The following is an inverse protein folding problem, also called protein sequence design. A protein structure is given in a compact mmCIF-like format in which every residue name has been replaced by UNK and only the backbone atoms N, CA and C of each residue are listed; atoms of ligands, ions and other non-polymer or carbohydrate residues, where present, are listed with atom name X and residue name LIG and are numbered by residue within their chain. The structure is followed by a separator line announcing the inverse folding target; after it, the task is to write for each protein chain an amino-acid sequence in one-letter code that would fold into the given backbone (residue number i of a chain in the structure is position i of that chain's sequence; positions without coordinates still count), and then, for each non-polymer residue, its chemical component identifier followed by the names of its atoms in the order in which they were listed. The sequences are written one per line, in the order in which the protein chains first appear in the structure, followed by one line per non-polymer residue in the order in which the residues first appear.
data_IF_990541318018
#
_entry.id   IF_990541318018
#
_cell.length_a   1.000
_cell.length_b   1.000
_cell.length_c   1.000
_cell.angle_alpha   90.00
_cell.angle_beta   90.00
_cell.angle_gamma   90.00
#
_symmetry.space_group_name_H-M   'P 1'
#
loop_
_entity.id
_entity.type
_entity.pdbx_description
1 polymer ?
#
# COMPACT_ATOMS: atom_id res chain seq x y z
N UNK A 1 39.07 -82.86 -2.40
CA UNK A 1 39.83 -81.88 -2.41
C UNK A 1 38.37 -81.26 -2.60
N UNK A 2 37.99 -80.17 -1.46
CA UNK A 2 37.45 -79.33 -1.40
C UNK A 2 37.53 -77.42 -1.58
N UNK A 3 36.87 -76.90 -2.75
CA UNK A 3 37.54 -75.60 -2.74
C UNK A 3 36.19 -74.82 -2.23
N UNK A 4 36.77 -74.03 -0.87
CA UNK A 4 36.04 -73.42 -0.27
C UNK A 4 36.20 -71.65 -1.06
N UNK A 5 35.16 -71.06 -1.87
CA UNK A 5 34.66 -69.83 -2.32
C UNK A 5 34.86 -69.21 -1.07
N UNK A 6 35.69 -68.15 -0.75
CA UNK A 6 35.32 -66.85 0.01
C UNK A 6 34.35 -65.63 -0.74
N UNK A 7 33.02 -65.36 -0.95
CA UNK A 7 32.54 -64.07 -0.62
C UNK A 7 32.47 -63.38 0.38
N UNK A 8 33.47 -61.55 -0.30
CA UNK A 8 33.35 -60.89 0.31
C UNK A 8 32.21 -59.98 -0.09
N UNK A 9 31.37 -59.86 0.87
CA UNK A 9 30.48 -58.48 0.51
C UNK A 9 30.40 -57.04 0.81
N UNK A 10 31.47 -56.03 -0.11
CA UNK A 10 31.37 -54.74 -0.04
C UNK A 10 30.23 -54.53 0.22
N UNK A 11 29.85 -53.45 1.65
CA UNK A 11 29.10 -52.84 1.88
C UNK A 11 29.21 -51.29 1.69
N UNK A 12 28.91 -50.89 0.14
CA UNK A 12 28.91 -49.34 -0.04
C UNK A 12 28.19 -48.29 1.15
N UNK A 13 28.56 -47.89 2.21
CA UNK A 13 28.18 -46.59 2.43
C UNK A 13 27.71 -45.33 1.65
N UNK A 14 26.58 -45.15 1.51
CA UNK A 14 26.19 -43.56 0.47
C UNK A 14 26.51 -42.53 1.40
N UNK A 15 26.92 -42.24 1.89
CA UNK A 15 26.75 -40.93 2.40
C UNK A 15 26.19 -39.87 2.00
N UNK A 16 24.98 -39.63 2.47
CA UNK A 16 23.82 -38.36 1.96
C UNK A 16 24.63 -37.19 2.42
N UNK A 17 25.12 -36.09 1.87
CA UNK A 17 25.58 -34.85 2.20
C UNK A 17 24.52 -34.31 2.18
N UNK A 18 23.56 -34.01 2.96
CA UNK A 18 22.39 -33.16 3.22
C UNK A 18 22.98 -31.43 3.34
N UNK A 19 22.79 -30.69 2.19
CA UNK A 19 23.31 -29.52 2.31
C UNK A 19 22.12 -28.84 2.96
N UNK A 20 22.61 -28.64 4.19
CA UNK A 20 21.60 -27.70 5.35
C UNK A 20 22.22 -26.01 4.86
N UNK A 21 20.89 -25.49 3.90
CA UNK A 21 20.63 -24.07 3.58
C UNK A 21 20.67 -23.58 4.47
N UNK A 22 21.90 -22.89 4.91
CA UNK A 22 21.94 -21.83 5.84
C UNK A 22 21.27 -20.42 5.69
N UNK A 23 19.99 -20.31 6.06
CA UNK A 23 19.18 -19.23 6.17
C UNK A 23 19.79 -17.59 6.85
N UNK A 24 20.54 -17.01 6.03
CA UNK A 24 21.20 -15.84 6.83
C UNK A 24 20.52 -15.25 7.60
N UNK A 25 20.63 -14.92 8.81
CA UNK A 25 20.09 -13.68 9.45
C UNK A 25 19.12 -12.53 9.12
N UNK A 26 18.20 -11.96 9.53
CA UNK A 26 17.94 -10.99 9.22
C UNK A 26 18.27 -9.85 9.67
N UNK A 27 18.51 -8.64 8.48
CA UNK A 27 19.71 -7.61 9.27
C UNK A 27 18.53 -6.74 9.56
N UNK A 28 19.22 -6.22 11.06
CA UNK A 28 18.23 -5.13 11.86
C UNK A 28 18.69 -3.73 11.55
N UNK A 29 17.56 -3.29 10.57
CA UNK A 29 16.88 -2.42 9.81
C UNK A 29 15.92 -1.50 10.65
N UNK A 30 15.55 0.04 10.24
CA UNK A 30 15.05 0.57 10.81
C UNK A 30 13.66 0.70 9.90
N UNK A 31 14.12 0.04 8.28
CA UNK A 31 12.66 -0.39 7.40
C UNK A 31 12.37 -1.98 7.76
N UNK A 32 11.53 -2.32 8.29
CA UNK A 32 10.84 -3.74 8.15
C UNK A 32 10.97 -4.40 6.77
N UNK A 33 10.20 -5.81 6.58
CA UNK A 33 9.97 -6.22 5.64
C UNK A 33 8.45 -6.15 5.87
N UNK A 34 7.64 -6.70 5.44
CA UNK A 34 6.34 -6.63 5.01
C UNK A 34 5.75 -7.83 5.92
N UNK A 35 5.19 -8.10 6.45
CA UNK A 35 4.43 -9.60 6.96
C UNK A 35 3.53 -9.81 5.92
N UNK A 36 3.67 -11.77 5.88
CA UNK A 36 2.99 -12.16 5.42
C UNK A 36 1.27 -12.23 5.25
N UNK A 37 0.71 -12.29 3.93
CA UNK A 37 -0.65 -12.11 4.02
C UNK A 37 -1.74 -12.88 5.73
N UNK A 38 -2.66 -12.26 6.22
CA UNK A 38 -3.43 -12.63 7.07
C UNK A 38 -4.22 -13.89 6.67
N UNK A 39 -4.02 -14.68 7.37
CA UNK A 39 -5.52 -15.99 7.22
C UNK A 39 -6.37 -15.46 7.79
N UNK A 40 -7.25 -14.80 7.13
CA UNK A 40 -8.37 -14.49 7.32
C UNK A 40 -10.23 -15.36 7.55
N UNK A 41 -11.03 -15.09 7.69
CA UNK A 41 -12.50 -15.85 7.33
C UNK A 41 -12.09 -15.49 5.84
N UNK A 42 -12.96 -17.03 4.96
CA UNK A 42 -12.27 -17.21 3.64
C UNK A 42 -13.89 -16.78 3.36
N UNK A 43 -15.18 -17.07 3.94
CA UNK A 43 -16.26 -16.04 3.39
C UNK A 43 -16.42 -14.45 3.54
N UNK A 44 -15.97 -14.09 4.51
CA UNK A 44 -15.69 -12.95 4.67
C UNK A 44 -14.76 -12.10 3.47
N UNK A 45 -13.43 -12.55 3.42
CA UNK A 45 -12.57 -12.28 2.00
C UNK A 45 -13.33 -12.50 1.04
N UNK A 46 -14.25 -13.56 0.61
CA UNK A 46 -14.75 -13.40 -0.90
C UNK A 46 -15.97 -12.64 -0.88
N UNK A 47 -16.38 -12.74 0.13
CA UNK A 47 -17.35 -11.08 0.33
C UNK A 47 -16.92 -10.11 -0.26
N UNK A 48 -15.97 -9.49 0.52
CA UNK A 48 -15.28 -8.16 0.41
C UNK A 48 -14.85 -8.17 -1.12
N UNK A 49 -14.61 -9.29 -1.86
CA UNK A 49 -13.70 -9.56 -3.16
C UNK A 49 -15.07 -8.93 -3.90
N UNK A 50 -16.04 -9.63 -3.54
CA UNK A 50 -17.37 -8.91 -4.53
C UNK A 50 -17.83 -7.80 -4.19
N UNK A 51 -17.67 -7.34 -3.05
CA UNK A 51 -18.28 -5.50 -2.54
C UNK A 51 -17.13 -5.08 -3.34
N UNK A 52 -15.90 -5.11 -3.42
CA UNK A 52 -14.99 -4.37 -3.83
C UNK A 52 -15.25 -4.09 -5.39
N UNK A 53 -15.81 -4.81 -6.06
CA UNK A 53 -15.86 -4.84 -7.58
C UNK A 53 -17.35 -4.21 -7.98
N UNK A 54 -18.15 -3.86 -6.54
CA UNK A 54 -19.75 -3.64 -6.61
C UNK A 54 -20.07 -2.64 -6.69
N UNK A 55 -20.89 -2.46 -8.51
CA UNK A 55 -21.10 -0.83 -8.33
C UNK A 55 -22.43 -0.43 -7.83
N UNK A 56 -23.31 -0.89 -7.24
CA UNK A 56 -23.98 -0.71 -6.37
C UNK A 56 -24.08 0.22 -5.07
N UNK A 57 -22.74 0.00 -4.63
CA UNK A 57 -22.35 0.87 -3.53
C UNK A 57 -22.16 2.23 -4.25
N UNK A 58 -22.49 2.98 -5.22
CA UNK A 58 -22.58 4.06 -5.34
C UNK A 58 -23.93 4.39 -5.56
N UNK A 59 -24.50 5.56 -5.54
CA UNK A 59 -25.70 6.19 -6.08
C UNK A 59 -26.49 5.36 -7.47
N UNK A 60 -25.41 5.99 -8.57
CA UNK A 60 -25.95 5.92 -9.55
C UNK A 60 -25.63 4.39 -9.71
N UNK A 61 -25.28 3.38 -9.31
CA UNK A 61 -24.34 1.63 -9.71
C UNK A 61 -23.62 1.99 -10.87
N UNK A 62 -22.70 3.02 -10.95
CA UNK A 62 -21.59 3.23 -11.72
C UNK A 62 -20.29 3.06 -11.18
N UNK A 63 -20.10 3.37 -9.99
CA UNK A 63 -18.39 3.32 -9.12
C UNK A 63 -18.28 1.85 -8.13
N UNK A 64 -17.89 1.26 -8.34
CA UNK A 64 -16.48 0.44 -7.38
C UNK A 64 -15.62 1.06 -6.86
N UNK A 65 -15.09 -0.04 -5.88
CA UNK A 65 -13.71 0.60 -5.27
C UNK A 65 -12.71 0.07 -6.27
N UNK A 66 -12.75 -0.82 -6.87
CA UNK A 66 -11.97 -1.30 -8.28
C UNK A 66 -11.94 0.02 -9.23
N UNK A 67 -13.14 0.97 -9.29
CA UNK A 67 -12.85 1.62 -10.19
C UNK A 67 -12.03 2.59 -10.32
N UNK A 68 -11.42 2.73 -8.96
CA UNK A 68 -10.35 3.97 -8.62
C UNK A 68 -9.08 3.00 -8.08
N UNK A 69 -9.13 1.85 -7.59
CA UNK A 69 -8.36 1.07 -7.15
C UNK A 69 -8.09 -0.32 -7.86
N UNK A 70 -7.31 0.52 -9.01
CA UNK A 70 -7.10 -1.09 -10.23
C UNK A 70 -5.81 -1.76 -9.51
N UNK A 71 -6.41 -2.98 -9.24
CA UNK A 71 -5.34 -3.81 -8.39
C UNK A 71 -4.40 -4.34 -9.62
N UNK A 72 -4.72 -4.42 -11.01
CA UNK A 72 -3.09 -4.53 -12.01
C UNK A 72 -2.67 -3.42 -12.43
N UNK A 73 -2.54 -2.29 -11.79
CA UNK A 73 -2.49 -0.75 -11.61
C UNK A 73 -1.75 -0.16 -10.88
N UNK A 74 -1.06 -0.83 -9.44
CA UNK A 74 -0.10 -0.14 -8.37
C UNK A 74 -1.29 -0.48 -6.96
N UNK A 75 -2.92 -0.59 -7.25
CA UNK A 75 -3.99 -0.33 -6.31
C UNK A 75 -4.37 1.08 -6.35
N UNK A 76 -3.73 1.62 -7.33
CA UNK A 76 -4.41 2.95 -7.74
C UNK A 76 -5.06 3.23 -9.65
N UNK A 77 -5.44 4.05 -9.68
CA UNK A 77 -6.19 4.54 -11.08
C UNK A 77 -4.90 4.84 -12.28
N UNK A 78 -3.83 5.10 -11.60
CA UNK A 78 -2.74 6.31 -12.14
C UNK A 78 -3.18 7.56 -12.89
N UNK A 79 -4.22 8.26 -12.42
CA UNK A 79 -4.53 9.62 -13.05
C UNK A 79 -4.28 10.15 -11.57
N UNK A 80 -4.19 11.77 -12.24
CA UNK A 80 -4.04 13.15 -11.13
C UNK A 80 -5.38 13.10 -10.47
N UNK A 81 -6.41 12.83 -10.87
CA UNK A 81 -7.88 12.65 -10.21
C UNK A 81 -8.75 11.17 -10.45
N UNK A 82 -9.09 10.81 -9.69
CA UNK A 82 -10.10 10.06 -10.44
C UNK A 82 -11.64 10.54 -10.34
N UNK A 83 -12.21 10.29 -11.30
CA UNK A 83 -14.12 10.33 -11.32
C UNK A 83 -14.97 10.28 -10.78
N UNK A 84 -15.53 10.72 -9.90
CA UNK A 84 -16.58 10.39 -9.01
C UNK A 84 -17.76 10.01 -9.97
N UNK A 85 -19.21 9.63 -8.91
CA UNK A 85 -20.48 9.56 -9.42
C UNK A 85 -20.98 10.33 -10.33
N UNK A 86 -20.95 11.61 -10.19
CA UNK A 86 -21.53 13.13 -10.93
C UNK A 86 -20.51 13.16 -11.91
N UNK A 87 -19.08 12.02 -12.66
CA UNK A 87 -18.65 12.74 -13.58
C UNK A 87 -17.56 13.47 -13.57
N UNK A 88 -17.68 14.36 -12.29
CA UNK A 88 -16.52 15.16 -11.95
C UNK A 88 -14.91 14.72 -11.82
N UNK A 89 -13.70 15.47 -11.67
CA UNK A 89 -12.81 14.88 -10.92
C UNK A 89 -12.52 15.28 -9.07
N UNK A 90 -12.35 14.12 -8.88
CA UNK A 90 -12.23 13.95 -7.14
C UNK A 90 -10.72 15.23 -6.85
N UNK A 91 -11.05 16.12 -6.01
CA UNK A 91 -9.95 17.29 -6.03
C UNK A 91 -8.45 16.60 -5.06
N UNK A 92 -8.41 15.26 -5.47
CA UNK A 92 -7.17 14.73 -4.51
C UNK A 92 -6.89 13.30 -5.17
N UNK A 93 -5.77 12.99 -5.33
CA UNK A 93 -4.87 11.77 -5.89
C UNK A 93 -5.41 10.45 -5.05
N UNK A 94 -5.88 9.86 -6.23
CA UNK A 94 -6.21 8.23 -5.51
C UNK A 94 -4.79 7.30 -4.57
N UNK A 95 -4.28 7.33 -3.27
CA UNK A 95 -3.38 6.57 -2.84
C UNK A 95 -3.78 5.14 -3.17
N UNK A 96 -2.56 4.04 -3.22
CA UNK A 96 -2.87 2.89 -3.40
C UNK A 96 -3.70 2.32 -2.55
N UNK A 97 -4.70 1.47 -2.44
CA UNK A 97 -4.96 0.44 -1.80
C UNK A 97 -4.20 -0.84 -1.45
N UNK A 98 -3.30 -1.35 -1.75
CA UNK A 98 -2.45 -2.08 -1.32
C UNK A 98 -1.30 -1.53 0.15
N UNK A 99 -1.40 -2.09 1.28
CA UNK A 99 -0.78 -2.37 2.31
C UNK A 99 -1.69 -1.25 3.20
N UNK A 100 -2.35 -0.26 2.50
CA UNK A 100 -3.60 0.29 3.95
C UNK A 100 -3.70 0.14 4.91
N UNK A 101 -3.59 -1.53 4.96
CA UNK A 101 -4.37 -1.54 6.01
C UNK A 101 -3.12 -1.93 7.25
N UNK A 102 -1.90 -1.43 6.79
CA UNK A 102 -0.51 -1.34 7.95
C UNK A 102 -0.57 0.48 7.87
N UNK A 103 -1.79 1.28 7.68
CA UNK A 103 -1.58 2.88 7.70
C UNK A 103 -1.90 2.52 9.32
N UNK A 104 -1.55 4.05 10.02
CA UNK A 104 -2.01 3.82 11.17
C UNK A 104 -3.58 4.80 11.28
N UNK A 105 -3.77 5.66 10.79
CA UNK A 105 -4.35 6.57 9.86
C UNK A 105 -4.93 6.07 8.54
N UNK A 106 -6.41 6.31 7.79
CA UNK A 106 -6.42 6.20 6.86
C UNK A 106 -7.07 7.71 6.09
N UNK A 107 -6.87 7.80 4.82
CA UNK A 107 -6.82 9.14 3.77
C UNK A 107 -5.57 9.98 4.27
N UNK A 108 -5.97 10.80 3.41
CA UNK A 108 -4.32 12.12 3.61
C UNK A 108 -4.14 12.67 4.21
N UNK A 109 -5.08 13.34 4.87
CA UNK A 109 -5.53 14.32 6.22
C UNK A 109 -5.43 13.50 7.23
N UNK A 110 -5.62 11.84 7.62
CA UNK A 110 -5.72 10.78 8.73
C UNK A 110 -6.62 10.96 9.32
N UNK A 111 -8.22 11.41 8.61
CA UNK A 111 -9.25 11.78 9.06
C UNK A 111 -10.04 10.56 10.24
N UNK A 112 -9.43 9.32 9.65
CA UNK A 112 -10.44 8.08 10.36
C UNK A 112 -9.23 6.89 10.88
N UNK A 113 -9.60 5.98 11.46
CA UNK A 113 -8.50 5.36 12.32
C UNK A 113 -8.42 3.83 11.22
N UNK A 114 -9.63 3.70 10.72
CA UNK A 114 -10.03 2.46 10.64
C UNK A 114 -10.49 1.98 9.10
N UNK A 115 -10.06 1.22 8.31
CA UNK A 115 -10.41 0.32 7.08
C UNK A 115 -11.66 0.65 7.32
N UNK A 116 -12.87 0.37 7.85
CA UNK A 116 -14.69 0.22 7.65
C UNK A 116 -14.82 1.82 8.27
N UNK A 117 -14.47 2.71 8.55
CA UNK A 117 -14.98 4.18 8.83
C UNK A 117 -14.03 4.75 7.68
N UNK A 118 -13.04 4.22 6.81
CA UNK A 118 -12.54 4.36 5.14
C UNK A 118 -14.00 4.14 4.20
N UNK A 119 -14.11 2.81 4.32
CA UNK A 119 -15.57 2.49 3.61
C UNK A 119 -16.94 3.37 3.79
N UNK A 120 -16.96 3.92 4.78
CA UNK A 120 -18.01 4.46 5.51
C UNK A 120 -18.03 6.01 4.60
N UNK A 121 -16.74 6.59 5.06
CA UNK A 121 -16.59 8.05 4.36
C UNK A 121 -16.81 7.85 2.74
N UNK A 122 -16.65 7.29 2.23
CA UNK A 122 -16.29 6.77 0.71
C UNK A 122 -17.83 6.57 0.15
N UNK A 123 -18.43 5.94 0.73
CA UNK A 123 -19.59 5.61 0.21
C UNK A 123 -20.73 6.57 -0.26
N UNK A 124 -20.54 6.97 1.34
CA UNK A 124 -21.32 8.55 1.48
C UNK A 124 -20.77 10.15 0.69
N UNK A 125 -19.69 9.96 0.51
CA UNK A 125 -18.87 11.55 0.57
C UNK A 125 -19.75 11.60 -1.24
N UNK A 126 -20.17 12.70 -0.95
CA UNK A 126 -21.17 13.65 -2.07
C UNK A 126 -20.02 13.97 -3.71
N UNK A 127 -18.59 13.68 -3.46
CA UNK A 127 -17.68 13.84 -4.41
C UNK A 127 -17.21 12.70 -4.83
N UNK A 128 -17.58 11.26 -4.21
CA UNK A 128 -16.84 9.98 -4.45
C UNK A 128 -18.06 9.04 -4.80
N UNK A 129 -19.05 8.13 -4.18
CA UNK A 129 -19.89 7.24 -4.43
C UNK A 129 -21.18 7.82 -4.06
N UNK A 130 -21.34 9.03 -3.25
CA UNK A 130 -22.51 9.49 -3.58
C UNK A 130 -23.83 8.94 -2.79
N UNK A 131 -23.31 8.25 -1.95
CA UNK A 131 -24.99 6.94 -1.72
C UNK A 131 -25.32 7.23 0.03
N UNK A 132 -25.69 6.20 -0.04
CA UNK A 132 -26.31 6.28 1.60
C UNK A 132 -26.78 4.76 1.99
N UNK A 133 -26.32 4.58 3.26
CA UNK A 133 -26.25 3.01 3.46
C UNK A 133 -27.42 2.78 3.25
N UNK A 134 -28.45 3.11 4.01
CA UNK A 134 -30.16 2.11 3.55
C UNK A 134 -30.11 1.90 2.26
N UNK A 135 -29.51 2.91 1.42
CA UNK A 135 -29.91 2.34 -0.37
C UNK A 135 -29.23 1.17 -0.37
N UNK A 136 -27.67 1.35 -0.03
CA UNK A 136 -26.71 -0.18 -0.16
C UNK A 136 -27.54 -1.05 0.15
N UNK A 137 -27.80 -1.01 1.47
CA UNK A 137 -28.27 -2.26 2.13
C UNK A 137 -29.52 -2.67 0.93
N UNK A 138 -30.08 -1.90 0.96
CA UNK A 138 -31.71 -2.31 0.35
C UNK A 138 -31.08 -2.55 -1.14
N UNK A 139 -30.35 -2.58 -1.83
CA UNK A 139 -30.05 -2.67 -3.09
C UNK A 139 -29.26 -4.17 -2.85
N UNK A 140 -28.03 -4.21 -1.75
CA UNK A 140 -27.85 -5.53 -1.68
C UNK A 140 -28.87 -6.70 -1.58
N UNK A 141 -29.62 -6.48 -0.26
CA UNK A 141 -30.56 -7.51 0.44
C UNK A 141 -31.43 -7.46 -1.22
N UNK A 142 -31.47 -6.71 -1.91
CA UNK A 142 -32.89 -7.41 -2.77
C UNK A 142 -32.18 -8.68 -3.82
N UNK A 143 -30.71 -8.96 -3.83
CA UNK A 143 -29.63 -9.78 -4.62
C UNK A 143 -29.61 -11.35 -3.99
N UNK A 144 -30.47 -12.28 -4.53
CA UNK A 144 -30.02 -13.58 -3.84
C UNK A 144 -28.75 -14.19 -3.77
N UNK A 145 -28.07 -14.08 -4.62
CA UNK A 145 -26.59 -13.97 -4.40
C UNK A 145 -25.74 -13.75 -3.34
N UNK A 146 -26.37 -12.01 -3.25
CA UNK A 146 -25.55 -11.42 -1.98
C UNK A 146 -26.76 -12.30 -0.14
N UNK A 147 -27.63 -12.41 -0.57
CA UNK A 147 -28.37 -12.79 0.79
C UNK A 147 -27.45 -13.95 1.13
N UNK A 148 -27.45 -14.91 0.33
CA UNK A 148 -26.72 -16.28 0.71
C UNK A 148 -25.31 -16.09 0.39
N UNK A 149 -24.66 -15.14 0.24
CA UNK A 149 -22.87 -14.90 0.97
C UNK A 149 -23.15 -13.88 1.86
N UNK A 150 -23.53 -13.12 2.15
CA UNK A 150 -23.76 -12.67 3.86
C UNK A 150 -24.41 -13.44 4.70
N UNK A 151 -25.59 -14.34 4.44
CA UNK A 151 -25.48 -15.07 5.46
C UNK A 151 -24.63 -16.62 5.64
N UNK A 152 -23.60 -16.92 5.08
CA UNK A 152 -22.46 -17.78 5.36
C UNK A 152 -21.34 -16.92 5.69
N UNK A 153 -21.54 -15.78 5.84
CA UNK A 153 -20.29 -14.84 6.48
C UNK A 153 -20.70 -14.19 7.61
N UNK A 154 -21.76 -13.64 7.70
CA UNK A 154 -22.32 -13.06 9.07
C UNK A 154 -24.03 -13.53 9.19
N UNK A 155 -24.23 -13.82 10.97
CA UNK A 155 -25.25 -14.44 11.22
C UNK A 155 -26.52 -13.46 11.41
N UNK A 156 -26.67 -11.97 11.30
CA UNK A 156 -27.36 -11.04 10.77
C UNK A 156 -27.47 -10.48 9.42
N UNK A 157 -26.64 -11.15 8.60
CA UNK A 157 -27.29 -11.14 7.13
C UNK A 157 -26.64 -9.38 6.42
N UNK A 158 -27.10 -8.96 5.64
CA UNK A 158 -27.03 -7.58 5.38
C UNK A 158 -27.20 -6.30 5.97
N UNK A 159 -26.13 -6.43 6.79
CA UNK A 159 -25.89 -4.71 7.44
C UNK A 159 -24.75 -4.02 6.72
N UNK A 160 -25.35 -2.30 6.99
CA UNK A 160 -24.27 -1.36 6.53
C UNK A 160 -22.66 -1.76 7.35
N UNK A 161 -22.92 -2.54 9.03
CA UNK A 161 -21.80 -2.84 9.71
C UNK A 161 -21.34 -3.79 8.66
N UNK A 162 -21.31 -5.01 8.04
CA UNK A 162 -21.20 -6.34 8.04
C UNK A 162 -20.57 -5.86 6.17
N UNK A 163 -20.75 -4.83 5.65
CA UNK A 163 -20.90 -4.46 4.31
C UNK A 163 -19.35 -4.01 4.22
N UNK A 164 -19.28 -2.83 5.06
CA UNK A 164 -17.94 -2.55 6.06
C UNK A 164 -17.00 -3.21 6.55
N UNK A 165 -17.15 -3.79 7.23
CA UNK A 165 -16.40 -5.19 7.44
C UNK A 165 -15.64 -5.93 6.57
N UNK A 166 -16.66 -6.55 5.60
CA UNK A 166 -16.54 -7.39 4.71
C UNK A 166 -15.07 -6.82 3.85
N UNK A 167 -15.68 -5.19 3.43
CA UNK A 167 -14.47 -4.79 2.36
C UNK A 167 -13.43 -4.93 3.00
N UNK A 168 -13.06 -4.00 4.47
CA UNK A 168 -11.81 -4.48 5.36
C UNK A 168 -11.45 -4.94 5.48
N UNK A 169 -12.45 -6.84 5.34
CA UNK A 169 -11.70 -7.80 5.81
C UNK A 169 -10.81 -8.22 4.25
N UNK A 170 -11.33 -8.02 3.26
CA UNK A 170 -10.69 -8.16 1.97
C UNK A 170 -9.30 -7.26 1.90
N UNK A 171 -9.96 -5.70 2.43
CA UNK A 171 -8.44 -4.85 2.26
C UNK A 171 -7.37 -5.28 3.01
N UNK A 172 -6.66 -5.92 4.38
CA UNK A 172 -6.60 -6.43 4.49
C UNK A 172 -5.60 -7.92 4.12
N UNK A 173 -6.40 -8.47 2.92
CA UNK A 173 -5.33 -9.25 2.32
C UNK A 173 -5.16 -8.63 1.45
N UNK A 174 -4.91 -7.22 0.82
CA UNK A 174 -4.46 -6.64 -0.07
C UNK A 174 -2.72 -6.06 0.63
N UNK A 175 -2.06 -7.17 0.47
CA UNK A 175 -0.62 -7.41 1.57
C UNK A 175 0.18 -7.41 0.06
N UNK A 176 1.26 -6.85 -0.13
CA UNK A 176 2.60 -6.65 -1.51
C UNK A 176 3.77 -7.22 -1.01
N UNK A 177 4.05 -8.19 -0.24
CA UNK A 177 4.98 -8.88 0.41
C UNK A 177 6.04 -9.40 -0.52
N UNK A 178 7.48 -9.80 -0.44
CA UNK A 178 8.34 -10.35 -1.37
C UNK A 178 9.08 -9.43 -1.79
N UNK A 179 9.05 -8.09 -1.57
CA UNK A 179 9.68 -7.22 -2.74
C UNK A 179 11.05 -7.57 -2.33
N UNK A 180 12.24 -6.88 -3.43
CA UNK A 180 13.19 -7.62 -3.41
C UNK A 180 14.23 -7.18 -2.18
N UNK A 181 13.47 -5.78 -1.96
CA UNK A 181 14.06 -4.83 -0.41
C UNK A 181 14.06 -5.90 0.67
N UNK A 182 12.92 -6.48 0.75
CA UNK A 182 12.02 -7.53 2.04
C UNK A 182 12.83 -8.34 2.01
N UNK A 183 13.25 -9.24 0.39
CA UNK A 183 14.59 -10.32 0.67
C UNK A 183 15.46 -10.06 1.02
N UNK A 184 15.95 -9.13 0.73
CA UNK A 184 17.40 -8.02 1.16
C UNK A 184 17.15 -8.25 3.28
N UNK A 185 16.47 -7.35 3.46
CA UNK A 185 16.16 -7.14 4.66
C UNK A 185 16.23 -8.81 5.80
N UNK A 186 15.71 -9.44 5.01
CA UNK A 186 15.23 -11.42 5.70
C UNK A 186 16.55 -11.75 5.62
N UNK A 187 18.00 -11.18 4.84
CA UNK A 187 19.30 -12.12 4.88
C UNK A 187 19.58 -12.17 3.54
N UNK A 188 19.09 -12.21 2.30
CA UNK A 188 19.14 -12.77 1.14
C UNK A 188 19.75 -11.43 0.36
N UNK A 189 21.25 -10.64 1.16
CA UNK A 189 21.84 -10.00 0.67
C UNK A 189 22.36 -9.75 -1.00
N UNK A 190 21.84 -10.51 -1.62
CA UNK A 190 23.01 -10.40 -3.06
C UNK A 190 21.69 -10.31 -4.10
N UNK A 191 20.59 -10.26 -3.49
CA UNK A 191 19.22 -10.02 -4.19
C UNK A 191 19.22 -8.20 -4.55
N UNK A 192 19.82 -7.87 -3.93
CA UNK A 192 19.96 -6.16 -4.67
C UNK A 192 21.20 -5.79 -4.99
N UNK A 193 21.50 -5.52 -6.03
CA UNK A 193 22.57 -4.66 -6.41
C UNK A 193 23.63 -4.00 -5.99
N UNK A 194 24.75 -3.59 -6.16
CA UNK A 194 25.41 -2.31 -5.67
C UNK A 194 24.63 -1.01 -5.45
N UNK A 195 24.25 -0.17 -6.61
CA UNK A 195 23.86 0.47 -6.58
C UNK A 195 22.38 0.99 -5.84
N UNK A 196 21.40 -0.18 -5.62
CA UNK A 196 20.61 -0.24 -5.14
C UNK A 196 20.70 -0.27 -3.48
N UNK A 197 21.59 -0.83 -3.34
CA UNK A 197 23.01 -0.70 -1.82
C UNK A 197 23.02 0.35 -1.61
N UNK A 198 23.69 0.76 -2.29
CA UNK A 198 24.18 2.39 -2.04
C UNK A 198 22.92 3.55 -2.24
N UNK A 199 21.62 3.38 -2.75
CA UNK A 199 20.80 3.92 -2.76
C UNK A 199 19.62 4.62 -1.80
N UNK A 200 20.19 3.07 -0.84
CA UNK A 200 18.97 2.48 0.94
C UNK A 200 19.92 3.42 1.31
N UNK A 201 21.77 3.28 1.55
CA UNK A 201 22.63 3.68 2.26
C UNK A 201 22.50 5.35 2.07
N UNK A 202 22.05 5.81 0.75
CA UNK A 202 22.03 7.24 0.54
C UNK A 202 20.34 8.50 0.77
N UNK A 203 19.32 7.21 1.28
CA UNK A 203 18.18 7.27 1.67
C UNK A 203 18.23 7.27 3.48
N UNK A 204 19.24 6.35 4.04
CA UNK A 204 19.37 6.72 5.41
C UNK A 204 20.32 8.04 5.30
N UNK A 205 21.32 8.59 4.62
CA UNK A 205 22.38 9.72 4.93
C UNK A 205 21.75 11.05 4.38
N UNK A 206 21.07 11.06 3.89
CA UNK A 206 19.65 11.73 3.45
C UNK A 206 18.50 12.24 4.42
N UNK A 207 18.55 11.42 5.07
CA UNK A 207 17.53 11.62 6.60
C UNK A 207 15.76 10.94 6.21
N UNK A 208 16.11 10.62 4.76
CA UNK A 208 14.52 10.09 4.28
C UNK A 208 13.73 9.22 5.44
N UNK A 209 14.72 8.36 6.18
CA UNK A 209 14.02 7.33 6.96
C UNK A 209 13.47 7.89 8.35
N UNK A 210 13.73 9.59 8.58
CA UNK A 210 13.35 10.02 9.64
C UNK A 210 11.96 9.73 9.51
N UNK A 211 11.01 10.20 8.46
CA UNK A 211 9.24 9.80 8.37
C UNK A 211 9.11 8.48 7.47
N UNK A 212 10.00 8.28 6.52
CA UNK A 212 9.52 7.11 5.98
C UNK A 212 10.20 5.53 6.20
N UNK A 213 9.48 5.25 7.11
CA UNK A 213 10.31 3.85 8.34
C UNK A 213 9.24 2.86 8.32
N UNK A 214 9.57 1.65 9.25
CA UNK A 214 8.80 1.03 9.65
C UNK A 214 8.24 0.05 8.38
N UNK A 215 7.19 -0.73 8.89
CA UNK A 215 7.03 -1.72 7.86
C UNK A 215 6.17 -1.65 6.37
N UNK A 216 5.65 -0.16 6.49
CA UNK A 216 5.32 0.47 5.47
C UNK A 216 6.12 1.20 4.77
N UNK A 217 7.21 1.79 5.25
CA UNK A 217 8.11 2.53 4.77
C UNK A 217 7.23 4.48 4.81
N UNK A 218 7.03 4.76 5.80
CA UNK A 218 5.80 5.62 5.77
C UNK A 218 4.02 5.07 6.46
N UNK A 219 3.06 6.31 6.47
CA UNK A 219 2.13 5.36 6.99
C UNK A 219 2.17 5.17 8.62
N UNK A 220 2.67 5.82 9.20
CA UNK A 220 2.90 5.66 10.62
C UNK A 220 3.20 7.18 11.42
N UNK A 221 3.39 8.08 10.88
CA UNK A 221 2.91 9.64 11.55
C UNK A 221 2.57 10.21 10.51
N UNK A 222 2.01 11.72 11.33
CA UNK A 222 2.11 12.59 10.44
C UNK A 222 3.45 13.42 10.32
N UNK A 223 2.85 14.65 9.10
CA UNK A 223 4.75 15.60 9.07
C UNK A 223 3.91 16.81 8.07
N UNK A 224 4.43 17.62 8.62
CA UNK A 224 3.95 19.17 7.74
C UNK A 224 5.28 19.00 5.66
N UNK A 225 4.37 19.64 5.49
CA UNK A 225 4.96 19.15 3.77
C UNK A 225 4.96 20.59 3.56
N UNK A 226 6.18 20.59 3.19
CA UNK A 226 7.46 22.26 3.45
C UNK A 226 7.68 22.62 4.02
N UNK A 227 8.50 21.82 4.74
CA UNK A 227 9.35 22.16 6.28
C UNK A 227 10.48 22.73 5.93
N UNK A 228 11.14 22.90 4.80
CA UNK A 228 12.30 23.81 4.54
C UNK A 228 12.25 24.44 3.53
N UNK A 229 10.58 24.58 3.02
CA UNK A 229 10.67 25.54 1.69
C UNK A 229 9.18 26.16 1.88
N UNK A 230 8.43 26.75 0.92
CA UNK A 230 6.91 26.57 0.93
C UNK A 230 6.57 26.07 -0.09
N UNK A 231 6.44 25.03 -0.29
CA UNK A 231 6.12 24.18 -1.85
C UNK A 231 4.36 24.88 -2.34
N UNK A 232 3.57 25.21 -1.52
CA UNK A 232 1.98 25.47 -1.78
C UNK A 232 2.41 26.54 -2.36
N UNK A 233 3.28 28.01 -1.91
CA UNK A 233 3.34 28.96 -2.89
C UNK A 233 4.40 28.97 -4.15
N UNK A 234 5.11 27.92 -3.90
CA UNK A 234 6.41 27.50 -5.24
C UNK A 234 5.58 27.16 -6.24
N UNK A 235 4.57 26.09 -5.64
CA UNK A 235 3.34 25.52 -6.86
C UNK A 235 2.58 25.95 -7.47
N UNK A 236 1.97 27.18 -6.49
CA UNK A 236 0.91 28.32 -6.83
C UNK A 236 -0.53 27.22 -7.49
N UNK A 237 -1.25 27.89 -7.43
CA UNK A 237 -2.84 26.87 -7.93
C UNK A 237 -3.42 26.19 -6.42
N UNK A 238 -3.74 27.12 -5.47
CA UNK A 238 -4.14 26.31 -4.21
C UNK A 238 -5.32 25.73 -4.30
N UNK A 239 -5.09 24.45 -3.81
CA UNK A 239 -6.28 23.32 -3.26
C UNK A 239 -6.82 23.32 -2.22
N UNK A 240 -8.22 23.01 -2.10
CA UNK A 240 -8.06 22.89 -0.30
C UNK A 240 -7.86 21.70 0.09
N UNK A 241 -7.78 20.49 -0.48
CA UNK A 241 -6.88 19.89 -0.29
C UNK A 241 -5.25 19.85 0.39
N UNK A 242 -4.91 20.95 -0.62
CA UNK A 242 -3.43 21.47 0.22
C UNK A 242 -3.48 21.76 2.08
N UNK A 243 -4.67 22.16 2.33
CA UNK A 243 -5.01 22.49 3.75
C UNK A 243 -4.25 21.27 5.07
N UNK A 244 -4.64 20.16 3.72
CA UNK A 244 -4.34 18.50 5.28
C UNK A 244 -4.78 18.42 6.11
N UNK A 245 -4.31 18.15 7.27
CA UNK A 245 -4.99 18.20 8.82
C UNK A 245 -6.11 19.54 9.34
N UNK A 246 -5.20 20.55 8.74
CA UNK A 246 -5.84 21.99 9.04
C UNK A 246 -7.64 21.50 9.11
N UNK A 247 -8.00 21.23 7.85
CA UNK A 247 -9.72 21.16 7.39
C UNK A 247 -9.88 19.77 8.42
N UNK A 248 -9.57 19.13 9.69
CA UNK A 248 -10.13 18.54 10.55
C UNK A 248 -9.87 19.31 11.95
N UNK A 249 -9.16 19.91 12.40
CA UNK A 249 -8.68 20.57 13.69
C UNK A 249 -9.06 21.96 13.72
N UNK A 250 -8.81 22.75 12.60
CA UNK A 250 -8.86 24.24 12.53
C UNK A 250 -7.61 25.12 13.07
N UNK A 251 -6.32 23.89 13.51
CA UNK A 251 -5.30 24.32 14.49
C UNK A 251 -3.92 25.15 13.46
N UNK A 252 -3.54 26.02 13.11
CA UNK A 252 -2.94 26.34 12.40
C UNK A 252 -1.76 25.50 12.26
N UNK A 253 -1.25 24.91 13.06
CA UNK A 253 0.00 23.81 13.67
C UNK A 253 -0.21 22.57 12.35
N UNK A 254 -1.84 22.25 12.07
CA UNK A 254 -1.85 21.02 10.97
C UNK A 254 -1.78 21.28 9.76
N UNK A 255 -1.55 23.36 9.79
CA UNK A 255 -1.81 23.45 8.24
C UNK A 255 -0.90 23.20 7.49
N UNK A 256 -1.05 22.41 6.30
CA UNK A 256 0.02 21.36 5.39
C UNK A 256 0.13 20.16 5.99
N UNK A 257 -0.10 19.76 6.74
CA UNK A 257 0.28 18.05 7.61
C UNK A 257 -0.93 17.28 7.15
N UNK A 258 -0.19 16.41 6.87
CA UNK A 258 -0.38 15.14 5.96
C UNK A 258 -0.12 13.82 7.03
N UNK A 259 -0.83 12.85 6.70
CA UNK A 259 -0.44 11.47 6.99
C UNK A 259 1.20 11.33 5.86
N UNK A 260 2.30 10.78 6.40
CA UNK A 260 3.71 10.28 5.55
C UNK A 260 3.17 9.10 4.88
N UNK A 261 3.19 9.05 3.21
CA UNK A 261 2.68 8.60 2.02
C UNK A 261 3.21 6.73 2.82
N UNK A 262 3.68 5.51 2.15
CA UNK A 262 3.95 4.47 1.89
C UNK A 262 4.36 4.37 1.06
N UNK A 263 5.89 4.18 1.18
CA UNK A 263 6.84 4.04 -0.22
C UNK A 263 6.65 2.47 -0.78
N UNK A 264 5.99 2.13 -0.28
CA UNK A 264 5.88 0.41 -1.10
C UNK A 264 5.09 0.65 -2.23
N UNK A 265 5.25 0.11 -2.98
CA UNK A 265 5.01 -0.03 -4.52
C UNK A 265 5.13 1.62 -5.41
N UNK A 266 5.91 2.20 -5.05
CA UNK A 266 6.06 3.97 -4.80
C UNK A 266 6.28 4.40 -6.30
N UNK A 267 7.28 3.21 -7.38
CA UNK A 267 7.69 2.98 -8.54
C UNK A 267 6.35 2.37 -9.54
N UNK A 268 5.36 2.45 -8.83
CA UNK A 268 4.32 1.73 -9.50
C UNK A 268 2.96 2.52 -9.95
N UNK A 269 3.07 3.62 -8.57
CA UNK A 269 1.96 4.45 -8.54
C UNK A 269 2.04 6.09 -8.72
N UNK A 270 2.29 6.32 -9.74
CA UNK A 270 2.72 8.10 -10.56
C UNK A 270 0.98 8.23 -10.52
N UNK A 271 0.56 9.76 -10.85
CA UNK A 271 1.34 10.64 -10.15
C UNK A 271 1.16 10.51 -8.89
N UNK A 272 2.38 11.88 -8.29
CA UNK A 272 2.64 11.38 -6.72
C UNK A 272 1.89 12.72 -5.96
N UNK A 273 2.19 12.72 -4.79
CA UNK A 273 1.08 13.51 -3.38
C UNK A 273 0.14 13.94 -3.64
N UNK A 274 -1.03 14.81 -2.55
CA UNK A 274 -2.21 14.45 -2.74
C UNK A 274 -2.97 15.36 -3.74
N UNK A 275 -2.16 15.92 -4.35
CA UNK A 275 -2.71 17.10 -5.50
C UNK A 275 -2.27 16.41 -6.73
N UNK A 276 -1.30 15.11 -6.91
CA UNK A 276 -0.83 14.68 -8.01
C UNK A 276 0.21 15.57 -9.13
N UNK A 277 1.00 16.54 -8.25
CA UNK A 277 1.75 17.37 -8.81
C UNK A 277 3.31 16.76 -9.66
N UNK A 278 3.54 15.84 -8.62
CA UNK A 278 4.91 15.20 -9.53
C UNK A 278 4.31 14.04 -10.20
N UNK A 279 4.67 14.22 -11.78
CA UNK A 279 4.38 13.09 -12.62
C UNK A 279 5.41 11.97 -12.89
N UNK A 280 6.40 12.11 -12.27
CA UNK A 280 7.41 11.07 -12.22
C UNK A 280 7.88 11.15 -10.87
N UNK A 281 9.02 9.73 -10.56
CA UNK A 281 9.34 9.39 -9.19
C UNK A 281 10.46 10.35 -9.45
N UNK A 282 11.18 10.57 -10.17
CA UNK A 282 12.60 12.25 -10.15
C UNK A 282 11.54 13.19 -9.60
N UNK A 283 10.79 13.97 -9.76
CA UNK A 283 10.34 14.76 -9.99
C UNK A 283 9.83 15.18 -8.55
N UNK A 284 9.08 13.95 -7.57
CA UNK A 284 8.53 14.14 -6.38
C UNK A 284 10.04 13.29 -5.88
N UNK A 285 11.14 12.86 -6.14
CA UNK A 285 12.20 12.81 -5.25
C UNK A 285 13.30 14.40 -4.69
N UNK A 286 12.98 15.05 -6.32
CA UNK A 286 13.43 16.22 -6.38
C UNK A 286 12.46 17.38 -5.62
N UNK A 287 11.10 17.23 -5.13
CA UNK A 287 10.22 17.88 -4.49
C UNK A 287 10.53 17.72 -3.35
N UNK A 288 10.99 16.39 -2.83
CA UNK A 288 11.33 16.04 -1.18
C UNK A 288 13.12 16.48 -0.88
N UNK A 289 13.44 16.74 -1.68
CA UNK A 289 15.20 16.98 -1.42
C UNK A 289 15.07 18.71 -1.31
N UNK A 290 14.19 19.33 -2.10
CA UNK A 290 13.74 21.17 -2.23
C UNK A 290 13.10 21.50 -1.04
N UNK A 291 12.12 20.90 -0.36
CA UNK A 291 10.44 21.35 0.34
C UNK A 291 10.71 20.59 1.79
N UNK A 292 11.30 19.74 1.26
CA UNK A 292 11.56 18.53 2.71
C UNK A 292 12.70 18.58 3.47
N UNK A 293 13.60 18.73 3.09
CA UNK A 293 14.64 18.18 3.70
C UNK A 293 16.06 19.54 3.38
N UNK A 294 15.53 20.34 2.15
CA UNK A 294 16.31 21.76 2.32
C UNK A 294 18.04 21.42 1.60
N UNK A 295 18.05 20.34 0.71
CA UNK A 295 19.06 19.86 0.19
C UNK A 295 19.22 19.96 -1.07
N UNK A 296 20.35 20.03 -1.68
CA UNK A 296 20.64 20.15 -3.32
C UNK A 296 21.64 19.05 -2.98
N UNK A 297 21.23 17.56 -3.70
CA UNK A 297 21.85 16.77 -3.27
C UNK A 297 22.39 16.27 -5.02
N UNK A 298 23.72 15.63 -5.41
CA UNK A 298 23.90 15.07 -6.65
C UNK A 298 23.31 14.35 -7.30
N UNK A 299 23.25 14.79 -8.92
CA UNK A 299 22.03 13.63 -9.90
C UNK A 299 22.08 12.44 -9.84
N UNK A 300 23.74 11.86 -9.47
CA UNK A 300 23.81 9.77 -9.01
C UNK A 300 23.08 10.03 -7.75
N UNK A 301 23.61 10.68 -6.68
CA UNK A 301 22.94 10.13 -5.43
C UNK A 301 20.99 10.53 -5.51
N UNK A 302 20.11 11.30 -6.04
CA UNK A 302 18.85 11.01 -6.64
C UNK A 302 18.97 9.61 -7.69
N UNK A 303 19.89 9.33 -8.67
CA UNK A 303 19.26 8.25 -9.35
C UNK A 303 19.61 6.70 -8.27
N UNK A 304 20.65 7.07 -7.86
CA UNK A 304 20.91 6.04 -6.64
C UNK A 304 19.55 5.60 -5.90
N UNK A 305 19.03 6.62 -5.16
CA UNK A 305 18.06 6.60 -4.40
C UNK A 305 16.82 5.96 -5.32
N UNK A 306 16.41 6.25 -6.50
CA UNK A 306 15.12 6.17 -6.99
C UNK A 306 15.51 4.55 -7.27
N UNK A 307 16.82 4.43 -7.40
CA UNK A 307 16.88 2.74 -7.88
C UNK A 307 16.02 1.80 -6.53
N UNK A 308 16.85 2.53 -5.59
CA UNK A 308 16.50 1.40 -4.11
C UNK A 308 14.84 1.37 -4.19
N UNK A 309 14.04 3.40 -4.26
CA UNK A 309 13.09 3.14 -4.27
C UNK A 309 11.92 1.83 -5.49
N UNK A 310 12.50 1.82 -6.24
CA UNK A 310 12.54 0.58 -7.44
C UNK A 310 12.14 -0.80 -6.54
N UNK A 311 13.31 -0.87 -5.72
CA UNK A 311 13.34 -2.39 -5.04
C UNK A 311 11.92 -2.60 -3.74
N UNK A 312 11.06 -1.21 -3.80
CA UNK A 312 10.11 -1.57 -2.84
C UNK A 312 9.31 -1.83 -3.64
N UNK A 313 9.17 -2.24 -4.85
CA UNK A 313 7.62 -2.49 -5.42
C UNK A 313 7.20 -4.41 -5.17
N UNK A 314 6.10 -4.93 -4.63
CA UNK A 314 6.58 -6.29 -3.79
C UNK A 314 5.36 -7.18 -4.83
N UNK A 315 5.26 -8.26 -4.46
CA UNK A 315 4.21 -9.48 -5.05
C UNK A 315 3.02 -9.41 -4.60
N UNK A 316 1.65 -9.12 -5.82
CA UNK A 316 0.35 -9.74 -5.44
C UNK A 316 -0.10 -10.56 -6.21
N UNK A 317 -0.64 -11.49 -5.69
CA UNK A 317 -1.31 -12.72 -6.15
C UNK A 317 -0.25 -14.05 -6.88
N UNK A 318 1.03 -13.71 -6.04
CA UNK A 318 2.58 -14.52 -6.71
C UNK A 318 2.72 -14.15 -8.26
N UNK A 319 2.59 -12.17 -8.45
CA UNK A 319 3.59 -11.73 -9.56
C UNK A 319 3.89 -10.60 -8.98
N UNK A 320 5.09 -10.02 -9.00
CA UNK A 320 5.59 -8.71 -9.52
C UNK A 320 4.03 -7.72 -9.73
N UNK A 321 4.25 -6.76 -9.09
CA UNK A 321 3.45 -5.62 -9.73
C UNK A 321 4.15 -4.28 -10.99
#
# INVERSE_FOLDING_TARGET
MSNVVNHRSGLMFALCLSTASLSAAPLDEALKPLPAVPVLDPAKVELGRQLFNEPRLSVNNTLSCASCHQLTSGGADNKPFSIGFDGKPVQINTPSVFNASLNFKQFWNGRVDTLQAQVEQVVISPVEMGSDWKTVVRNLSALPAYQNAFEQAYPDGVTASNVQNALATYERTLLTPNSRFDQYVLGNTDILTRQEKYGYQRFKDYGCIACHQGVNIGGNMFQKFGVMGDYFKARGNPLESDLGRYLLTQDEEDRHVFKVPSLRNVAVTAPYFHDASAKTLEEAVDVMFKYQLGRNPSQEDKDLIIQFLKTLTGEWAGKPL
#
